data_IF_777878701397
#
_entry.id   IF_777878701397
#
_cell.length_a   1.000
_cell.length_b   1.000
_cell.length_c   1.000
_cell.angle_alpha   90.00
_cell.angle_beta   90.00
_cell.angle_gamma   90.00
#
_symmetry.space_group_name_H-M   'P 1'
#
loop_
_entity.id
_entity.type
_entity.pdbx_description
1 polymer ?
#
# COMPACT_ATOMS: atom_id res chain seq x y z
N UNK A 1 -10.19 5.66 -4.66
CA UNK A 1 -10.28 6.14 -6.06
C UNK A 1 -11.23 5.97 -6.96
N UNK A 2 -12.52 5.97 -6.96
CA UNK A 2 -13.33 5.02 -8.26
C UNK A 2 -12.74 5.77 -9.63
N UNK A 3 -11.39 5.10 -10.04
CA UNK A 3 -11.36 5.16 -11.36
C UNK A 3 -12.23 4.33 -12.18
N UNK A 4 -12.83 5.20 -13.21
CA UNK A 4 -13.03 3.81 -14.25
C UNK A 4 -12.75 2.76 -14.37
N UNK A 5 -13.53 1.48 -14.10
CA UNK A 5 -13.77 0.22 -14.15
C UNK A 5 -14.33 -0.22 -15.02
N UNK A 6 -13.63 -1.01 -16.23
CA UNK A 6 -14.35 -1.46 -17.19
C UNK A 6 -13.70 -2.76 -17.32
N UNK A 7 -14.18 -3.30 -18.88
CA UNK A 7 -13.97 -4.75 -19.44
C UNK A 7 -14.27 -4.16 -20.96
N UNK A 8 -12.99 -4.74 -21.47
CA UNK A 8 -12.97 -4.73 -22.94
C UNK A 8 -12.79 -5.47 -23.91
N UNK A 9 -13.83 -6.62 -24.45
CA UNK A 9 -13.69 -7.38 -25.37
C UNK A 9 -13.13 -6.87 -26.55
N UNK A 10 -11.97 -7.33 -26.95
CA UNK A 10 -10.99 -6.34 -28.10
C UNK A 10 -11.68 -7.91 -29.20
N UNK A 11 -12.28 -7.58 -30.32
CA UNK A 11 -12.51 -8.32 -31.44
C UNK A 11 -10.87 -8.96 -32.23
N UNK A 12 -11.53 -10.33 -32.62
CA UNK A 12 -10.67 -11.33 -32.58
C UNK A 12 -9.44 -10.82 -33.87
N UNK A 13 -7.81 -10.76 -33.10
CA UNK A 13 -6.85 -10.62 -33.81
C UNK A 13 -6.83 -11.14 -35.32
N UNK A 14 -7.67 -12.22 -35.21
CA UNK A 14 -7.87 -13.29 -36.73
C UNK A 14 -9.16 -12.57 -37.49
N UNK A 15 -10.41 -12.08 -36.69
CA UNK A 15 -11.41 -11.99 -37.68
C UNK A 15 -12.60 -12.26 -37.64
N UNK A 16 -13.04 -13.06 -36.67
CA UNK A 16 -14.09 -14.10 -36.38
C UNK A 16 -15.00 -13.40 -35.15
N UNK A 17 -16.36 -13.16 -35.17
CA UNK A 17 -17.17 -12.43 -34.71
C UNK A 17 -16.36 -12.86 -33.05
N UNK A 18 -17.77 -12.43 -32.30
CA UNK A 18 -17.42 -12.93 -30.58
C UNK A 18 -17.10 -14.27 -30.12
N UNK A 19 -16.14 -14.31 -29.74
CA UNK A 19 -15.11 -15.33 -29.66
C UNK A 19 -15.30 -15.57 -27.70
N UNK A 20 -15.37 -16.45 -27.38
CA UNK A 20 -15.22 -16.38 -25.64
C UNK A 20 -13.69 -16.45 -25.50
N UNK A 21 -12.66 -16.17 -26.13
CA UNK A 21 -11.21 -16.36 -26.03
C UNK A 21 -10.31 -15.40 -26.63
N UNK A 22 -10.97 -14.32 -26.90
CA UNK A 22 -11.30 -12.97 -27.24
C UNK A 22 -10.20 -11.99 -26.29
N UNK A 23 -9.12 -11.34 -26.60
CA UNK A 23 -8.01 -10.58 -25.53
C UNK A 23 -9.45 -9.80 -24.52
N UNK A 24 -9.17 -9.76 -24.02
CA UNK A 24 -9.62 -9.28 -22.96
C UNK A 24 -8.66 -8.07 -22.13
N UNK A 25 -8.88 -6.66 -22.12
CA UNK A 25 -8.28 -5.48 -21.23
C UNK A 25 -9.67 -4.89 -20.38
N UNK A 26 -9.03 -5.32 -18.58
CA UNK A 26 -9.79 -4.80 -17.90
C UNK A 26 -8.93 -4.16 -16.92
N UNK A 27 -9.49 -3.10 -15.63
CA UNK A 27 -9.33 -2.23 -14.83
C UNK A 27 -10.04 -2.79 -13.69
N UNK A 28 -11.03 -3.57 -14.07
CA UNK A 28 -12.14 -4.01 -12.75
C UNK A 28 -11.11 -4.23 -11.75
N UNK A 29 -10.42 -4.41 -10.90
CA UNK A 29 -9.99 -4.34 -9.53
C UNK A 29 -9.35 -3.14 -8.62
N UNK A 30 -8.61 -3.46 -7.75
CA UNK A 30 -8.34 -2.08 -6.55
C UNK A 30 -7.47 -1.58 -7.37
N UNK A 31 -7.51 -0.38 -7.59
CA UNK A 31 -6.50 0.63 -8.45
C UNK A 31 -6.75 0.72 -9.73
N UNK A 32 -7.21 -0.24 -9.84
CA UNK A 32 -7.34 -0.18 -11.84
C UNK A 32 -7.56 0.64 -12.47
N UNK A 33 -6.96 1.45 -13.12
CA UNK A 33 -7.67 2.53 -14.30
C UNK A 33 -7.20 2.34 -15.53
N UNK A 34 -8.40 2.18 -16.05
CA UNK A 34 -7.94 2.64 -18.24
C UNK A 34 -9.59 3.05 -17.99
N UNK A 35 -9.52 4.35 -19.85
CA UNK A 35 -10.94 4.45 -19.74
C UNK A 35 -10.91 3.72 -21.09
N UNK A 36 -11.37 4.08 -22.19
CA UNK A 36 -11.73 3.28 -23.89
C UNK A 36 -11.02 2.99 -24.12
N UNK A 37 -11.26 1.62 -24.70
CA UNK A 37 -9.56 1.07 -25.36
C UNK A 37 -10.11 0.69 -26.73
N UNK A 38 -9.16 0.39 -27.58
CA UNK A 38 -9.21 0.56 -29.15
C UNK A 38 -8.44 -0.39 -30.08
N UNK A 39 -8.62 -1.41 -30.58
CA UNK A 39 -8.01 -1.98 -31.54
C UNK A 39 -7.70 -0.75 -32.89
N UNK A 40 -6.72 0.28 -32.93
CA UNK A 40 -6.20 1.45 -34.15
C UNK A 40 -5.43 0.74 -35.30
N UNK A 41 -4.77 -0.38 -34.91
CA UNK A 41 -3.90 -0.84 -36.70
C UNK A 41 -3.74 -2.97 -35.82
N UNK A 42 -3.08 -3.76 -36.61
CA UNK A 42 -3.02 -4.69 -36.52
C UNK A 42 -2.23 -5.05 -35.00
N UNK A 43 -2.47 -5.75 -34.03
CA UNK A 43 -1.81 -6.23 -32.85
C UNK A 43 -1.51 -4.46 -32.02
N UNK A 44 -2.10 -3.94 -32.63
CA UNK A 44 -2.09 -2.03 -31.36
C UNK A 44 -3.35 -1.71 -30.94
N UNK A 45 -3.89 -1.50 -29.90
CA UNK A 45 -4.49 -1.14 -28.53
C UNK A 45 -4.38 0.40 -28.59
N UNK A 46 -4.94 0.93 -28.84
CA UNK A 46 -4.95 2.67 -28.03
C UNK A 46 -5.95 2.34 -26.83
N UNK A 47 -4.87 3.01 -25.61
CA UNK A 47 -6.06 2.79 -24.58
C UNK A 47 -5.91 4.17 -23.31
N UNK A 48 -6.76 5.08 -23.68
CA UNK A 48 -7.27 6.05 -23.05
C UNK A 48 -7.16 6.09 -21.94
N UNK A 49 -6.59 6.91 -20.78
CA UNK A 49 -7.02 6.79 -18.91
C UNK A 49 -8.22 7.75 -18.75
N UNK A 50 -8.68 6.58 -18.09
CA UNK A 50 -9.96 7.84 -17.59
C UNK A 50 -9.25 9.07 -16.49
N UNK A 51 -10.51 10.41 -16.35
CA UNK A 51 -9.97 11.27 -15.66
C UNK A 51 -10.01 10.93 -13.94
N UNK A 52 -9.05 11.29 -13.27
CA UNK A 52 -9.15 11.51 -11.27
C UNK A 52 -10.71 11.58 -11.41
N UNK A 53 -11.13 10.86 -10.29
CA UNK A 53 -12.71 10.73 -9.73
C UNK A 53 -13.65 10.67 -10.94
N UNK A 54 -13.84 10.08 -12.08
CA UNK A 54 -14.38 9.86 -13.46
C UNK A 54 -15.95 9.45 -12.80
N UNK A 55 -16.99 10.02 -13.73
CA UNK A 55 -18.21 9.89 -13.26
C UNK A 55 -19.00 10.37 -11.90
N UNK A 56 -18.11 11.27 -11.32
CA UNK A 56 -18.73 11.34 -10.05
C UNK A 56 -18.55 13.36 -10.10
N UNK A 57 -19.16 14.10 -9.31
CA UNK A 57 -19.35 15.51 -8.49
C UNK A 57 -17.79 15.90 -8.76
N UNK A 58 -16.96 15.40 -8.09
CA UNK A 58 -15.23 15.34 -8.09
C UNK A 58 -14.48 15.15 -9.44
N UNK A 59 -15.17 14.99 -10.43
CA UNK A 59 -14.21 14.41 -11.10
C UNK A 59 -13.45 15.78 -11.78
N UNK A 60 -12.00 15.64 -11.98
CA UNK A 60 -10.81 16.52 -12.64
C UNK A 60 -10.51 16.35 -13.86
N UNK A 61 -9.73 17.08 -14.61
CA UNK A 61 -9.19 17.08 -15.62
C UNK A 61 -7.73 16.61 -16.28
N UNK A 62 -7.66 15.59 -14.72
CA UNK A 62 -5.91 14.82 -14.38
C UNK A 62 -6.25 13.66 -14.58
N UNK A 63 -5.18 13.01 -15.76
CA UNK A 63 -4.72 11.86 -16.27
C UNK A 63 -3.61 11.47 -16.24
N UNK A 64 -3.17 10.72 -15.81
CA UNK A 64 -1.70 9.97 -15.14
C UNK A 64 -1.85 8.51 -15.39
N UNK A 65 -2.40 7.91 -13.95
CA UNK A 65 -2.63 6.83 -13.69
C UNK A 65 -3.30 5.99 -14.69
N UNK A 66 -2.60 5.04 -14.59
CA UNK A 66 -3.08 3.82 -15.59
C UNK A 66 -2.75 2.48 -14.84
N UNK A 67 -3.33 1.26 -14.84
CA UNK A 67 -3.70 0.16 -14.45
C UNK A 67 -4.20 -0.66 -14.71
N UNK A 68 -4.15 -1.30 -15.41
CA UNK A 68 -4.98 -2.62 -16.06
C UNK A 68 -4.57 -3.90 -16.70
N UNK A 69 -5.42 -5.34 -17.13
CA UNK A 69 -4.67 -6.18 -16.80
C UNK A 69 -5.51 -6.57 -18.78
N UNK A 70 -4.74 -7.56 -18.97
CA UNK A 70 -4.88 -8.15 -20.21
C UNK A 70 -5.12 -9.61 -20.31
N UNK A 71 -5.50 -10.52 -20.73
CA UNK A 71 -5.91 -11.61 -20.39
C UNK A 71 -6.34 -12.40 -22.34
N UNK A 72 -5.95 -13.27 -22.65
CA UNK A 72 -6.69 -14.37 -23.56
C UNK A 72 -5.99 -14.34 -24.87
N UNK A 73 -4.28 -13.40 -24.30
CA UNK A 73 -3.89 -12.88 -25.77
C UNK A 73 -2.90 -14.34 -26.05
N UNK A 74 -3.27 -14.92 -27.64
CA UNK A 74 -2.20 -15.64 -27.77
C UNK A 74 -0.40 -15.97 -28.10
N UNK A 75 -0.20 -17.36 -27.24
CA UNK A 75 0.98 -17.13 -27.89
C UNK A 75 1.81 -16.96 -28.66
N UNK A 76 2.99 -16.33 -28.15
CA UNK A 76 4.16 -15.36 -29.25
C UNK A 76 3.10 -14.56 -29.77
N UNK A 77 2.23 -13.88 -29.42
CA UNK A 77 1.77 -12.62 -30.21
C UNK A 77 2.52 -11.56 -29.18
N UNK A 78 3.02 -10.44 -30.12
CA UNK A 78 3.57 -9.32 -29.90
C UNK A 78 2.12 -8.23 -29.65
N UNK A 79 2.02 -7.75 -28.47
CA UNK A 79 1.05 -6.33 -28.59
C UNK A 79 1.62 -4.86 -28.65
N UNK A 80 1.46 -4.03 -29.32
CA UNK A 80 1.55 -3.10 -29.20
C UNK A 80 0.57 -1.63 -27.86
N UNK A 81 0.66 -1.34 -27.33
CA UNK A 81 0.36 -0.29 -26.71
C UNK A 81 0.39 1.39 -26.88
N UNK A 82 -0.61 2.22 -27.12
CA UNK A 82 -0.56 3.70 -26.77
C UNK A 82 -1.68 3.83 -26.19
N UNK A 83 -0.73 4.31 -25.07
CA UNK A 83 -1.48 5.38 -23.83
C UNK A 83 -1.74 6.24 -24.12
N UNK A 84 -2.62 6.95 -24.63
CA UNK A 84 -2.84 8.02 -24.62
C UNK A 84 -3.48 9.47 -24.02
N UNK A 85 -3.65 10.56 -24.37
CA UNK A 85 -4.34 11.50 -23.44
C UNK A 85 -4.29 11.79 -22.04
N UNK A 86 -2.63 10.99 -22.07
CA UNK A 86 -2.27 11.21 -20.42
C UNK A 86 -1.64 12.76 -20.60
N UNK A 87 -1.58 13.96 -19.29
CA UNK A 87 -1.20 14.86 -18.63
C UNK A 87 0.43 14.77 -18.83
N UNK A 88 1.22 15.83 -18.86
CA UNK A 88 2.60 15.87 -19.68
C UNK A 88 2.89 15.53 -18.79
N UNK A 89 3.84 14.48 -18.92
CA UNK A 89 4.76 13.91 -18.38
C UNK A 89 6.51 13.39 -18.91
N UNK A 90 6.61 14.12 -19.74
CA UNK A 90 7.78 14.40 -20.40
C UNK A 90 9.06 14.36 -19.78
N UNK A 91 9.44 15.46 -18.29
CA UNK A 91 10.34 15.17 -17.45
C UNK A 91 10.78 13.53 -17.05
N UNK A 92 9.77 13.01 -16.52
CA UNK A 92 9.48 11.89 -16.60
C UNK A 92 9.84 10.77 -17.47
N UNK A 93 9.60 10.67 -18.35
CA UNK A 93 10.20 10.11 -19.48
C UNK A 93 11.76 10.56 -19.97
N UNK A 94 11.93 11.37 -20.36
CA UNK A 94 12.87 12.16 -20.30
C UNK A 94 14.51 11.34 -19.38
N UNK A 95 13.99 11.11 -18.08
CA UNK A 95 14.86 10.55 -17.04
C UNK A 95 14.43 9.26 -17.13
N UNK A 96 13.98 8.21 -18.23
CA UNK A 96 13.93 6.95 -18.69
C UNK A 96 13.06 6.13 -17.72
N UNK A 97 12.04 6.86 -17.12
CA UNK A 97 10.93 6.18 -17.08
C UNK A 97 10.42 4.99 -17.43
N UNK A 98 9.89 4.19 -16.97
CA UNK A 98 9.00 3.31 -17.87
C UNK A 98 8.10 2.54 -17.20
N UNK A 99 7.07 2.40 -17.84
CA UNK A 99 5.84 1.82 -17.16
C UNK A 99 6.39 0.25 -16.53
N UNK A 100 4.85 -0.38 -15.78
CA UNK A 100 5.85 -1.94 -15.16
C UNK A 100 4.52 -2.73 -15.71
N UNK A 101 5.42 -3.85 -15.90
CA UNK A 101 4.43 -5.41 -15.67
C UNK A 101 4.70 -6.18 -14.32
N UNK A 102 3.80 -6.98 -14.67
CA UNK A 102 3.64 -8.14 -13.65
C UNK A 102 2.51 -9.23 -14.44
N UNK A 103 3.25 -10.81 -14.54
CA UNK A 103 2.63 -11.83 -15.13
C UNK A 103 1.88 -12.54 -13.86
N UNK A 104 0.79 -12.83 -13.91
CA UNK A 104 0.24 -13.45 -12.76
C UNK A 104 -0.09 -12.36 -11.32
N UNK A 105 -0.55 -13.39 -10.94
CA UNK A 105 -0.72 -12.83 -9.51
C UNK A 105 0.27 -12.55 -8.37
N UNK A 106 1.37 -13.72 -8.32
CA UNK A 106 2.27 -13.79 -7.42
C UNK A 106 3.66 -13.92 -7.94
N UNK A 107 3.83 -13.46 -9.38
CA UNK A 107 4.95 -12.56 -10.09
C UNK A 107 5.48 -11.52 -9.31
N UNK A 108 6.78 -10.94 -9.56
CA UNK A 108 7.52 -9.22 -9.54
C UNK A 108 7.13 -8.55 -10.19
N UNK A 109 7.24 -7.20 -9.87
CA UNK A 109 6.78 -6.43 -11.06
C UNK A 109 8.05 -5.95 -11.47
N UNK A 110 8.09 -6.22 -12.73
CA UNK A 110 9.63 -5.42 -13.30
C UNK A 110 8.80 -4.23 -14.37
N UNK A 111 9.93 -3.62 -14.82
CA UNK A 111 10.08 -2.17 -15.80
C UNK A 111 9.16 -3.45 -17.16
N UNK A 112 8.90 -2.60 -17.70
CA UNK A 112 8.49 -3.27 -19.52
C UNK A 112 9.66 -3.23 -20.51
N UNK A 113 10.46 -4.62 -20.80
CA UNK A 113 11.33 -4.79 -21.52
C UNK A 113 11.45 -3.74 -22.80
N UNK A 114 12.49 -3.34 -23.00
CA UNK A 114 12.73 -1.95 -24.34
C UNK A 114 12.30 -0.86 -24.02
N UNK A 115 12.18 0.02 -25.60
CA UNK A 115 12.17 1.20 -25.58
C UNK A 115 10.54 1.85 -25.33
N UNK A 116 10.22 2.85 -24.46
CA UNK A 116 8.87 3.36 -24.13
C UNK A 116 9.22 4.48 -24.74
N UNK A 117 8.41 5.04 -25.82
CA UNK A 117 8.37 6.05 -27.12
C UNK A 117 7.44 7.16 -26.65
N UNK A 118 7.80 8.22 -26.53
CA UNK A 118 6.62 9.18 -25.94
C UNK A 118 6.72 10.57 -26.93
N UNK A 119 5.26 11.15 -27.01
CA UNK A 119 5.31 12.37 -27.60
C UNK A 119 4.32 13.49 -26.84
N UNK A 120 4.28 15.00 -26.90
CA UNK A 120 3.90 15.17 -26.52
C UNK A 120 2.96 15.69 -27.84
N UNK A 121 1.87 15.80 -28.27
CA UNK A 121 0.62 16.07 -28.95
C UNK A 121 -0.25 17.24 -28.86
N UNK A 122 -0.09 17.68 -27.51
CA UNK A 122 -0.57 18.85 -27.80
C UNK A 122 -0.25 19.81 -26.39
N UNK A 123 -0.53 20.81 -25.71
CA UNK A 123 -0.48 21.23 -24.40
C UNK A 123 -0.65 20.40 -23.76
N UNK A 124 -2.02 20.09 -23.77
CA UNK A 124 -3.00 19.24 -22.86
C UNK A 124 -2.63 17.74 -22.98
N UNK A 125 -2.19 16.91 -23.82
CA UNK A 125 -2.06 15.61 -24.62
C UNK A 125 -0.43 15.09 -24.05
N UNK A 126 -0.06 14.39 -23.77
CA UNK A 126 0.30 13.20 -23.78
C UNK A 126 0.14 11.88 -24.12
N UNK A 127 1.23 11.05 -24.87
CA UNK A 127 0.91 9.62 -25.16
C UNK A 127 2.34 8.66 -24.93
N UNK A 128 2.31 7.22 -24.85
CA UNK A 128 3.41 6.69 -24.22
C UNK A 128 2.84 5.43 -25.39
N UNK A 129 4.03 4.98 -25.73
CA UNK A 129 3.88 3.61 -26.49
C UNK A 129 5.11 2.67 -26.59
N UNK A 130 4.43 1.24 -26.05
CA UNK A 130 5.48 0.03 -25.91
C UNK A 130 4.81 -0.99 -26.55
N UNK A 131 5.37 -2.01 -25.93
CA UNK A 131 4.88 -3.39 -26.61
C UNK A 131 5.43 -4.07 -25.75
N UNK A 132 4.50 -5.37 -25.63
CA UNK A 132 4.97 -6.96 -24.95
C UNK A 132 4.45 -7.84 -25.64
N UNK A 133 5.29 -8.77 -25.67
CA UNK A 133 5.43 -10.41 -26.09
C UNK A 133 4.74 -11.00 -24.96
N UNK A 134 3.70 -12.10 -25.38
CA UNK A 134 3.20 -12.66 -24.70
C UNK A 134 3.19 -14.36 -25.07
N UNK A 135 4.36 -14.70 -23.93
CA UNK A 135 4.90 -15.88 -24.24
C UNK A 135 4.30 -16.77 -23.01
N UNK A 136 3.30 -16.36 -22.28
CA UNK A 136 2.51 -17.43 -21.37
C UNK A 136 1.49 -18.08 -22.41
N UNK A 137 0.45 -19.07 -22.05
CA UNK A 137 -0.70 -19.83 -22.20
C UNK A 137 -1.60 -18.84 -22.04
N UNK A 138 -2.62 -18.84 -23.00
CA UNK A 138 -3.78 -17.77 -22.43
C UNK A 138 -4.73 -17.45 -21.49
N UNK A 139 -4.49 -18.10 -20.18
CA UNK A 139 -5.12 -18.30 -19.34
C UNK A 139 -4.21 -17.21 -18.68
N UNK A 140 -3.04 -16.68 -18.51
CA UNK A 140 -2.37 -15.71 -18.15
C UNK A 140 -2.69 -14.48 -17.97
N UNK A 141 -2.67 -13.99 -16.74
CA UNK A 141 -3.05 -12.37 -16.73
C UNK A 141 -1.73 -11.30 -16.78
N UNK A 142 -1.80 -10.32 -17.41
CA UNK A 142 -0.43 -9.56 -17.36
C UNK A 142 -1.22 -8.54 -17.08
N UNK A 143 -0.30 -7.46 -16.22
CA UNK A 143 -0.71 -6.45 -15.68
C UNK A 143 0.37 -5.45 -16.11
N UNK A 144 -0.67 -4.45 -16.28
CA UNK A 144 0.47 -3.40 -16.92
C UNK A 144 0.14 -1.54 -15.73
N UNK A 145 1.24 -0.89 -15.49
CA UNK A 145 0.85 0.22 -14.57
C UNK A 145 1.55 1.14 -15.02
N UNK A 146 1.33 2.64 -14.84
CA UNK A 146 2.37 3.87 -14.84
C UNK A 146 3.24 4.02 -13.79
N UNK A 147 3.33 2.92 -12.80
CA UNK A 147 4.45 2.60 -11.66
C UNK A 147 3.88 1.46 -10.86
N UNK A 148 4.96 0.84 -9.93
CA UNK A 148 4.49 0.00 -8.97
C UNK A 148 3.11 0.36 -8.40
N UNK A 149 2.53 -0.14 -8.54
CA UNK A 149 1.41 -0.26 -7.56
C UNK A 149 1.37 -1.09 -6.04
N UNK A 150 0.36 0.09 -5.21
CA UNK A 150 0.19 -0.43 -4.33
C UNK A 150 -1.35 0.02 -3.57
N UNK A 151 -1.63 -0.75 -3.47
CA UNK A 151 -3.44 -0.98 -3.61
C UNK A 151 -3.92 -0.73 -2.01
N UNK A 152 -4.92 -0.34 -2.00
CA UNK A 152 -5.77 -0.05 -0.58
C UNK A 152 -5.53 -1.28 0.44
N UNK A 153 -6.12 -2.50 -0.30
CA UNK A 153 -6.04 -3.88 0.13
C UNK A 153 -4.96 -4.50 0.58
N UNK A 154 -3.61 -4.00 -0.01
CA UNK A 154 -2.30 -4.39 0.22
C UNK A 154 -2.05 -3.76 1.29
N UNK A 155 -1.98 -2.24 1.27
CA UNK A 155 -1.99 -1.37 2.90
C UNK A 155 -2.61 -2.16 3.63
N UNK A 156 -3.63 -2.15 3.92
CA UNK A 156 -4.85 -2.81 4.67
C UNK A 156 -4.04 -3.87 5.69
N UNK A 157 -3.87 -5.34 4.76
CA UNK A 157 -3.55 -6.39 4.78
C UNK A 157 -1.74 -5.86 5.71
N UNK A 158 -0.77 -5.42 5.18
CA UNK A 158 0.22 -4.86 6.02
C UNK A 158 0.28 -4.21 7.37
N UNK A 159 -0.81 -3.27 7.36
CA UNK A 159 -0.95 -2.85 9.01
C UNK A 159 -1.24 -3.56 9.23
N UNK A 160 -2.60 -4.21 8.88
CA UNK A 160 -3.04 -5.51 10.27
C UNK A 160 -1.61 -6.52 10.47
N UNK A 161 -0.79 -6.77 9.63
CA UNK A 161 0.11 -7.77 10.36
C UNK A 161 0.92 -6.78 10.88
N UNK A 162 1.57 -5.68 10.64
CA UNK A 162 2.06 -4.78 11.86
C UNK A 162 1.32 -4.41 13.25
N UNK A 163 0.54 -4.80 13.24
CA UNK A 163 -0.61 -4.44 14.59
C UNK A 163 -0.80 -6.05 15.36
N UNK A 164 -0.65 -6.62 14.24
CA UNK A 164 -0.85 -8.41 14.83
C UNK A 164 0.63 -8.33 15.87
N UNK A 165 1.63 -7.91 14.71
CA UNK A 165 2.89 -7.92 15.22
C UNK A 165 3.48 -7.18 16.46
N UNK A 166 3.16 -6.41 16.66
CA UNK A 166 3.73 -4.68 17.39
C UNK A 166 2.75 -4.03 17.96
N UNK A 167 1.34 -4.55 18.45
CA UNK A 167 0.03 -3.88 18.39
C UNK A 167 0.52 -4.19 19.99
N UNK A 168 -0.29 -3.05 20.51
CA UNK A 168 -0.17 -2.44 22.03
C UNK A 168 -0.65 -4.20 23.41
N UNK A 169 -1.16 -4.66 22.74
CA UNK A 169 -1.96 -5.98 23.23
C UNK A 169 -0.57 -7.09 23.19
N UNK A 170 0.14 -6.87 22.57
CA UNK A 170 1.62 -8.07 22.40
C UNK A 170 2.60 -7.39 24.12
N UNK A 171 2.37 -6.45 23.97
CA UNK A 171 2.96 -5.53 25.18
C UNK A 171 2.48 -6.02 26.35
N UNK A 172 1.27 -5.81 26.74
CA UNK A 172 0.65 -6.35 27.97
C UNK A 172 0.76 -8.26 28.68
N UNK A 173 0.61 -9.11 27.59
CA UNK A 173 0.63 -10.59 27.39
C UNK A 173 2.34 -11.01 27.93
N UNK A 174 3.14 -10.49 27.35
CA UNK A 174 4.41 -10.18 27.63
C UNK A 174 4.86 -10.24 28.99
N UNK A 175 3.79 -9.35 30.12
CA UNK A 175 4.13 -9.31 31.35
C UNK A 175 3.43 -10.17 32.32
N UNK A 176 2.16 -10.66 31.89
CA UNK A 176 2.01 -12.32 32.63
C UNK A 176 2.48 -13.55 32.96
N UNK A 177 3.47 -13.84 31.76
CA UNK A 177 4.38 -14.72 31.64
C UNK A 177 5.90 -14.46 31.94
N UNK A 178 6.08 -13.63 32.79
CA UNK A 178 7.59 -13.78 32.82
C UNK A 178 7.66 -13.96 34.73
N UNK A 179 8.73 -14.60 35.46
CA UNK A 179 9.44 -15.18 36.49
C UNK A 179 8.56 -14.51 37.33
N UNK A 180 7.85 -14.49 38.21
CA UNK A 180 7.83 -13.38 39.73
C UNK A 180 9.36 -13.29 40.14
N UNK A 181 9.72 -11.94 40.59
CA UNK A 181 10.60 -11.75 41.31
C UNK A 181 10.36 -11.92 42.76
N UNK A 182 12.13 -13.18 42.80
CA UNK A 182 12.15 -13.95 44.08
C UNK A 182 12.26 -12.48 45.29
N UNK A 183 11.32 -12.36 46.76
CA UNK A 183 11.67 -11.32 47.23
C UNK A 183 12.54 -12.44 48.44
N UNK A 184 13.62 -11.48 49.10
CA UNK A 184 15.27 -11.16 49.26
C UNK A 184 15.02 -12.25 50.39
N UNK A 185 16.29 -13.46 50.31
CA UNK A 185 16.87 -13.81 51.55
C UNK A 185 17.92 -14.49 51.28
N UNK A 186 19.29 -14.08 51.83
CA UNK A 186 20.63 -14.71 51.55
C UNK A 186 20.92 -15.90 51.86
N UNK A 187 22.37 -16.37 51.84
CA UNK A 187 22.79 -18.00 50.99
C UNK A 187 23.22 -18.99 52.13
N UNK A 188 23.28 -20.33 51.77
CA UNK A 188 24.37 -21.02 51.95
C UNK A 188 24.83 -21.70 50.53
N UNK A 189 25.95 -21.56 50.39
CA UNK A 189 27.52 -22.59 49.90
C UNK A 189 26.43 -23.33 48.95
N UNK A 190 27.11 -23.66 47.62
CA UNK A 190 28.32 -24.54 46.97
C UNK A 190 27.26 -25.86 46.46
N UNK A 191 27.36 -25.76 44.72
CA UNK A 191 28.60 -26.53 43.91
C UNK A 191 27.89 -26.53 42.60
N UNK A 192 28.81 -26.65 41.73
CA UNK A 192 28.32 -26.55 40.40
C UNK A 192 28.34 -28.27 39.87
N UNK A 193 27.35 -28.19 38.59
CA UNK A 193 27.28 -28.74 37.80
C UNK A 193 26.58 -28.10 36.49
N UNK A 194 27.50 -28.31 35.30
CA UNK A 194 26.97 -27.54 33.84
C UNK A 194 25.83 -28.25 33.16
N UNK A 195 25.26 -27.23 32.80
CA UNK A 195 24.14 -28.05 31.66
C UNK A 195 23.88 -26.64 31.06
N UNK A 196 24.37 -26.54 29.53
CA UNK A 196 23.88 -25.29 29.17
C UNK A 196 22.32 -25.31 28.10
N UNK A 197 21.66 -24.85 29.23
CA UNK A 197 20.65 -24.45 28.49
C UNK A 197 20.43 -23.70 28.17
N UNK A 198 20.57 -23.62 26.72
CA UNK A 198 20.54 -21.92 25.51
C UNK A 198 18.54 -21.52 25.51
N UNK A 199 18.71 -20.78 26.91
CA UNK A 199 17.38 -19.94 27.24
C UNK A 199 17.69 -18.84 26.61
N UNK A 200 17.45 -18.30 25.31
CA UNK A 200 17.06 -17.01 24.36
C UNK A 200 16.04 -16.40 25.35
N UNK A 201 16.48 -15.89 26.49
CA UNK A 201 15.97 -14.21 27.02
C UNK A 201 15.10 -13.42 26.18
N UNK A 202 13.75 -14.05 25.96
CA UNK A 202 12.86 -12.94 25.03
C UNK A 202 12.94 -12.00 25.14
N UNK A 203 14.16 -11.44 24.77
CA UNK A 203 13.98 -9.55 24.50
C UNK A 203 12.51 -9.59 24.86
N UNK A 204 12.60 -8.54 25.76
CA UNK A 204 10.87 -7.36 26.07
C UNK A 204 11.00 -6.52 24.74
N UNK A 205 10.24 -6.97 24.46
CA UNK A 205 9.69 -5.67 23.10
C UNK A 205 9.22 -4.33 23.45
N UNK A 206 10.26 -3.51 23.44
CA UNK A 206 10.21 -1.98 23.93
C UNK A 206 9.16 -1.43 23.12
N UNK A 207 8.81 -1.43 21.33
CA UNK A 207 8.07 -0.37 20.43
C UNK A 207 6.84 -1.06 20.92
N UNK A 208 6.18 0.33 20.95
CA UNK A 208 4.56 0.74 21.48
C UNK A 208 4.41 0.93 20.16
N UNK A 209 3.26 0.11 19.54
CA UNK A 209 2.81 0.38 18.00
C UNK A 209 1.09 0.61 18.41
N UNK A 210 0.58 1.67 18.12
CA UNK A 210 -0.93 1.69 18.04
C UNK A 210 -1.45 2.29 16.75
N UNK A 211 -2.24 1.44 16.59
CA UNK A 211 -3.16 1.89 15.09
C UNK A 211 -4.39 2.41 15.02
N UNK A 212 -4.83 3.14 14.62
CA UNK A 212 -5.94 4.41 15.32
C UNK A 212 -6.79 4.34 13.85
N UNK A 213 -8.29 4.46 13.71
CA UNK A 213 -8.92 4.99 12.56
C UNK A 213 -8.71 6.81 12.80
N UNK A 214 -8.32 7.27 12.40
CA UNK A 214 -7.57 8.69 12.26
C UNK A 214 -9.40 9.52 11.76
N UNK A 215 -10.18 9.17 10.71
CA UNK A 215 -11.14 9.27 9.99
C UNK A 215 -11.37 8.16 8.96
N UNK A 216 -12.49 8.76 8.37
CA UNK A 216 -12.88 8.21 7.09
C UNK A 216 -13.35 8.42 5.86
N UNK A 217 -12.48 8.53 4.54
CA UNK A 217 -12.57 8.95 3.76
C UNK A 217 -14.06 9.58 2.95
N UNK A 218 -14.55 9.98 2.12
CA UNK A 218 -15.35 10.42 1.43
C UNK A 218 -16.09 9.21 0.65
N UNK A 219 -15.40 8.13 0.40
CA UNK A 219 -16.16 6.53 0.31
C UNK A 219 -16.10 5.52 1.36
N UNK A 220 -15.91 5.84 2.35
CA UNK A 220 -15.90 5.09 3.73
C UNK A 220 -14.78 4.06 3.99
N UNK A 221 -13.61 4.55 3.38
CA UNK A 221 -12.20 4.10 3.18
C UNK A 221 -11.49 4.53 5.18
N UNK A 222 -10.55 3.77 5.38
CA UNK A 222 -10.04 3.89 6.30
C UNK A 222 -8.89 5.19 6.42
N UNK A 223 -8.75 5.93 7.55
CA UNK A 223 -7.17 7.07 7.04
C UNK A 223 -7.18 6.19 8.63
N UNK A 224 -5.75 5.41 8.51
CA UNK A 224 -5.19 5.00 9.27
C UNK A 224 -3.55 6.17 9.75
N UNK A 225 -4.07 6.20 11.27
CA UNK A 225 -3.01 6.82 11.97
C UNK A 225 -2.24 5.56 12.68
N UNK A 226 -0.53 5.85 12.42
CA UNK A 226 0.46 4.83 13.46
C UNK A 226 1.26 5.84 14.11
N UNK A 227 1.19 5.01 15.78
CA UNK A 227 1.85 6.13 16.17
C UNK A 227 2.85 4.59 16.97
N UNK A 228 4.27 4.94 16.44
CA UNK A 228 5.41 4.38 17.26
C UNK A 228 6.12 5.14 17.72
N UNK A 229 6.82 4.39 18.94
CA UNK A 229 7.74 5.03 19.94
C UNK A 229 8.33 3.83 20.95
N UNK A 230 9.09 4.24 21.51
CA UNK A 230 9.40 3.01 22.62
C UNK A 230 8.64 3.33 23.81
N UNK A 231 8.42 2.35 24.77
CA UNK A 231 7.42 2.12 25.70
C UNK A 231 8.26 1.79 27.05
N UNK A 232 7.70 2.65 28.23
CA UNK A 232 8.39 1.91 29.50
C UNK A 232 7.37 1.62 30.58
N UNK A 233 6.70 0.73 31.35
CA UNK A 233 6.52 0.32 32.07
C UNK A 233 5.20 1.38 32.73
N UNK A 234 5.84 2.23 33.19
CA UNK A 234 5.05 3.76 33.86
C UNK A 234 4.29 4.77 32.80
N UNK A 235 4.80 4.03 31.17
CA UNK A 235 3.81 4.85 30.27
C UNK A 235 2.18 4.46 30.30
N UNK A 236 1.92 2.98 30.65
CA UNK A 236 0.72 2.54 30.55
C UNK A 236 -0.19 3.26 31.38
N UNK A 237 0.05 4.38 32.23
CA UNK A 237 -1.40 4.42 33.40
C UNK A 237 -1.68 6.28 32.80
N UNK A 238 -0.73 6.37 32.27
CA UNK A 238 -0.94 8.36 31.61
C UNK A 238 -2.09 8.52 30.84
N UNK A 239 -2.95 7.66 30.49
CA UNK A 239 -4.64 8.24 29.52
C UNK A 239 -5.77 7.68 30.32
N UNK A 240 -6.31 8.37 30.91
CA UNK A 240 -8.15 8.71 30.73
C UNK A 240 -8.52 8.35 29.47
N UNK A 241 -9.04 7.39 29.50
CA UNK A 241 -10.64 7.53 28.04
C UNK A 241 -10.78 9.38 27.82
N UNK A 242 -10.98 9.99 28.48
CA UNK A 242 -11.61 11.20 28.37
C UNK A 242 -10.83 12.65 27.17
N UNK A 243 -9.69 12.30 27.24
CA UNK A 243 -9.05 13.12 26.35
C UNK A 243 -9.14 13.02 24.44
N UNK A 244 -9.27 11.75 24.57
CA UNK A 244 -9.79 11.62 22.90
C UNK A 244 -10.75 11.66 22.71
N UNK A 245 -11.89 11.56 23.66
CA UNK A 245 -13.41 11.53 23.56
C UNK A 245 -13.37 13.59 23.56
N UNK A 246 -13.40 14.22 24.49
CA UNK A 246 -13.15 15.95 23.90
C UNK A 246 -12.32 15.87 23.45
N UNK A 247 -11.26 15.55 21.92
CA UNK A 247 -10.55 16.34 20.91
C UNK A 247 -11.67 15.45 19.76
N UNK A 248 -12.08 14.72 19.92
CA UNK A 248 -12.92 13.94 18.64
C UNK A 248 -14.59 14.84 18.47
N UNK A 249 -14.88 14.98 20.37
CA UNK A 249 -16.11 15.93 20.22
C UNK A 249 -16.29 16.93 19.93
N UNK A 250 -14.76 18.20 20.12
CA UNK A 250 -14.36 19.45 20.17
C UNK A 250 -14.05 19.13 18.51
N UNK A 251 -13.90 18.12 17.67
CA UNK A 251 -13.87 18.59 15.97
C UNK A 251 -14.11 16.92 15.35
N UNK A 252 -15.69 17.25 15.36
CA UNK A 252 -16.79 15.67 15.52
C UNK A 252 -16.80 15.78 13.48
N UNK A 253 -16.11 16.79 13.20
CA UNK A 253 -15.87 16.95 11.51
C UNK A 253 -14.27 16.27 11.29
N UNK A 254 -13.72 16.46 12.09
CA UNK A 254 -12.45 15.53 11.57
C UNK A 254 -12.05 14.12 12.57
N UNK A 255 -12.68 14.06 13.31
CA UNK A 255 -13.08 12.46 13.83
C UNK A 255 -14.56 11.97 13.82
N UNK A 256 -15.05 11.40 13.03
CA UNK A 256 -15.96 11.18 13.49
C UNK A 256 -16.14 9.96 14.18
N UNK A 257 -17.35 10.19 15.43
CA UNK A 257 -17.53 9.39 16.65
C UNK A 257 -17.02 7.89 16.26
N UNK A 258 -17.35 7.55 15.22
CA UNK A 258 -17.22 5.81 14.88
C UNK A 258 -15.91 5.35 14.97
N UNK A 259 -14.31 6.08 15.33
CA UNK A 259 -13.02 5.78 15.07
C UNK A 259 -12.87 4.66 16.21
N UNK A 260 -13.78 4.65 16.68
CA UNK A 260 -13.98 3.49 17.70
C UNK A 260 -13.60 2.36 17.27
N UNK A 261 -13.35 1.12 17.23
CA UNK A 261 -13.28 -0.34 17.29
C UNK A 261 -14.98 -0.09 16.37
N UNK A 262 -15.35 -1.00 15.61
CA UNK A 262 -16.65 -2.26 15.39
C UNK A 262 -16.27 -2.90 16.66
N UNK A 263 -17.40 -2.87 17.43
CA UNK A 263 -17.14 -3.59 18.63
C UNK A 263 -16.47 -3.32 20.42
N UNK A 264 -16.88 -1.58 20.47
CA UNK A 264 -16.91 -0.77 21.77
C UNK A 264 -15.67 -0.90 23.08
N UNK A 265 -14.58 -0.90 22.29
CA UNK A 265 -13.55 -0.61 22.92
C UNK A 265 -12.82 0.39 22.60
N UNK A 266 -12.72 2.25 23.13
CA UNK A 266 -11.81 2.94 22.73
C UNK A 266 -10.67 2.06 23.28
N UNK A 267 -10.12 2.28 22.27
CA UNK A 267 -8.08 1.92 22.27
C UNK A 267 -7.83 3.09 22.46
N UNK A 268 -7.73 3.80 23.76
CA UNK A 268 -7.04 4.68 24.32
C UNK A 268 -5.32 4.90 23.79
N UNK A 269 -4.58 5.73 22.70
CA UNK A 269 -3.30 5.95 22.84
C UNK A 269 -2.72 6.14 23.77
N UNK A 270 -1.86 5.83 24.28
CA UNK A 270 -0.80 6.18 25.21
C UNK A 270 -0.19 6.92 25.31
N UNK A 271 0.04 8.27 26.03
CA UNK A 271 0.84 9.75 25.86
C UNK A 271 2.29 9.37 26.46
N UNK A 272 2.73 10.10 25.88
CA UNK A 272 4.25 9.98 25.85
C UNK A 272 5.19 11.85 26.29
N UNK A 273 4.44 12.25 27.28
CA UNK A 273 5.39 13.25 28.08
C UNK A 273 6.91 13.68 27.71
N UNK A 274 6.95 14.75 26.82
CA UNK A 274 8.58 14.85 26.73
C UNK A 274 9.04 14.47 25.89
N UNK A 275 8.81 14.15 24.99
CA UNK A 275 9.12 12.99 23.49
C UNK A 275 8.75 14.28 22.29
N UNK A 276 9.69 14.56 21.56
CA UNK A 276 9.53 14.99 20.26
C UNK A 276 8.28 14.48 19.29
N UNK A 277 7.50 14.98 18.62
CA UNK A 277 6.48 14.69 17.45
C UNK A 277 7.30 14.91 16.37
N UNK A 278 7.36 13.71 15.84
CA UNK A 278 7.42 13.71 14.13
C UNK A 278 6.34 13.26 13.33
N UNK A 279 6.02 14.00 12.82
CA UNK A 279 4.49 13.57 11.88
C UNK A 279 4.99 13.38 10.17
N UNK A 280 4.61 12.01 9.81
CA UNK A 280 5.38 11.92 8.44
C UNK A 280 4.00 11.47 8.05
N UNK A 281 3.55 11.97 6.84
CA UNK A 281 2.46 11.36 6.04
C UNK A 281 2.99 11.13 4.48
N UNK A 282 2.52 10.73 3.68
CA UNK A 282 2.63 9.54 2.49
C UNK A 282 1.21 9.66 1.66
N UNK A 283 1.80 9.84 0.00
CA UNK A 283 0.32 9.74 -0.79
C UNK A 283 -0.54 10.45 -1.07
N UNK A 284 -0.24 11.87 -0.57
CA UNK A 284 -1.75 12.67 -0.94
C UNK A 284 -1.81 12.37 -2.15
N UNK A 285 -1.03 12.49 -2.92
CA UNK A 285 -1.57 12.59 -4.26
C UNK A 285 -1.98 11.25 -4.42
N UNK A 286 -2.91 10.40 -4.78
CA UNK A 286 -3.10 8.96 -5.08
C UNK A 286 -2.34 8.12 -6.37
N UNK A 287 -1.86 8.85 -7.33
CA UNK A 287 -1.13 8.34 -8.15
C UNK A 287 0.27 8.47 -8.00
N UNK A 288 0.53 8.57 -7.17
CA UNK A 288 1.85 8.91 -6.61
C UNK A 288 2.22 7.60 -5.72
N UNK A 289 2.00 6.71 -5.94
CA UNK A 289 3.12 5.17 -5.71
C UNK A 289 3.89 5.34 -4.76
N UNK A 290 5.18 5.52 -5.37
CA UNK A 290 6.37 5.39 -5.19
C UNK A 290 6.31 5.88 -3.17
N UNK A 291 5.32 7.13 -3.53
CA UNK A 291 5.60 7.37 -1.81
C UNK A 291 4.97 6.45 -0.65
N UNK A 292 4.18 5.39 -1.13
CA UNK A 292 3.39 4.70 -0.25
C UNK A 292 4.66 3.79 -0.02
N UNK A 293 5.97 3.19 -1.21
CA UNK A 293 6.78 2.21 -0.60
C UNK A 293 7.77 3.45 0.18
N UNK A 294 8.34 4.23 -0.02
CA UNK A 294 9.28 4.83 0.75
C UNK A 294 8.58 4.65 2.23
N UNK A 295 7.50 5.51 2.36
CA UNK A 295 6.68 5.19 3.90
C UNK A 295 6.79 3.59 4.61
N UNK A 296 6.92 2.59 3.34
CA UNK A 296 7.14 1.28 3.92
C UNK A 296 8.45 0.96 4.14
N UNK A 297 9.29 1.59 3.43
CA UNK A 297 10.68 1.57 3.91
C UNK A 297 11.12 2.20 5.44
N UNK A 298 10.48 3.35 5.64
CA UNK A 298 10.62 4.71 6.47
C UNK A 298 9.68 3.11 8.43
N UNK A 299 8.89 2.71 8.06
CA UNK A 299 8.32 1.86 8.38
C UNK A 299 8.82 0.51 9.19
N UNK A 300 9.53 0.19 8.20
CA UNK A 300 10.72 -0.70 8.21
C UNK A 300 12.19 -0.54 8.72
N UNK A 301 12.32 0.21 8.62
CA UNK A 301 13.64 1.47 9.61
C UNK A 301 13.17 1.64 10.93
N UNK A 302 11.78 2.35 11.46
CA UNK A 302 11.55 2.19 12.16
C UNK A 302 10.60 1.57 13.47
N UNK A 303 10.93 0.24 12.47
CA UNK A 303 10.15 -0.99 13.69
C UNK A 303 11.79 -1.79 13.96
N UNK A 304 12.75 -1.94 13.45
CA UNK A 304 13.90 -2.35 13.78
C UNK A 304 14.31 -2.09 14.77
N UNK A 305 14.40 -3.26 15.65
CA UNK A 305 14.42 -3.46 17.57
C UNK A 305 16.17 -3.39 17.31
N UNK A 306 17.04 -3.89 16.11
CA UNK A 306 18.26 -3.92 16.23
C UNK A 306 19.21 -2.26 15.45
N UNK A 307 18.42 -1.77 14.55
CA UNK A 307 19.25 -0.39 14.44
C UNK A 307 18.95 0.38 15.21
N UNK A 308 20.83 0.85 16.01
CA UNK A 308 20.60 1.53 16.92
C UNK A 308 20.28 3.33 16.29
N UNK A 309 19.94 3.72 15.32
CA UNK A 309 19.44 4.81 14.66
C UNK A 309 17.80 4.97 15.13
N UNK A 310 17.29 3.85 14.76
CA UNK A 310 16.25 3.82 14.77
C UNK A 310 15.59 3.70 16.26
N UNK A 311 16.16 2.94 17.02
CA UNK A 311 15.88 2.76 19.02
C UNK A 311 16.32 4.36 19.44
N UNK A 312 16.91 5.31 18.83
CA UNK A 312 17.36 6.81 19.23
C UNK A 312 16.09 7.52 18.49
N UNK A 313 15.58 7.06 17.43
CA UNK A 313 14.52 8.11 17.42
C UNK A 313 13.55 7.58 18.04
N UNK A 314 13.11 6.19 18.53
CA UNK A 314 11.75 6.24 19.25
C UNK A 314 11.72 6.34 20.79
#
# INVERSE_FOLDING_TARGET
MNSCQGRWRIPSLSGSGMDPDMVEVSSDFDSGNCGNVQLIAENTLEISIAPDCAGTQFQTHSRTWFYFSVTNVPRETKLNFVIRNMGQQKPLFNHGMKPVIRIGQTAKWDRIPGAVHFSSISKQHFQIQFSHKFLCAKQSTSYFAFCYPHTYTECQALLNKLEARYGVETILEDDQNGPAEPESEAPPSAKANSGTRDTKKRRRRKIYFHRACLAKSLQNRRVDLLTITNAKKSDKNKFESQSISKVIHSNPSLFPLSTCREGGTETSCWKFEGKPIVFVSARVHPGETPSSFTFLGFLEFILDEKDPRACRLR
#
